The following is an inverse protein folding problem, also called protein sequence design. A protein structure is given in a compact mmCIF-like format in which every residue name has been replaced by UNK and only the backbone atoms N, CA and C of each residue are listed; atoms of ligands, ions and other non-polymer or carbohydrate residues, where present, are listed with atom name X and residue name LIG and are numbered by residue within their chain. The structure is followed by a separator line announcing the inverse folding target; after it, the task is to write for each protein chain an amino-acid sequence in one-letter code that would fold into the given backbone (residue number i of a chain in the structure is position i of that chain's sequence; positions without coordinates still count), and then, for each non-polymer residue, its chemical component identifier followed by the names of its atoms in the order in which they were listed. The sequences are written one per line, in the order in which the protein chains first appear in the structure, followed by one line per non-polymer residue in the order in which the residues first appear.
data_IF_072120627871
#
_entry.id   IF_072120627871
#
_cell.length_a   1.000
_cell.length_b   1.000
_cell.length_c   1.000
_cell.angle_alpha   90.00
_cell.angle_beta   90.00
_cell.angle_gamma   90.00
#
_symmetry.space_group_name_H-M   'P 1'
#
loop_
_entity.id
_entity.type
_entity.pdbx_description
1 polymer ?
#
# COMPACT_ATOMS: atom_id res chain seq x y z
N UNK A 1 -43.75 3.64 10.22
CA UNK A 1 -43.74 2.92 8.93
C UNK A 1 -42.30 2.79 8.51
N UNK A 2 -41.72 3.40 8.52
CA UNK A 2 -39.91 3.64 7.81
C UNK A 2 -39.12 2.93 8.46
N UNK A 3 -39.30 3.42 10.02
CA UNK A 3 -38.49 3.16 10.55
C UNK A 3 -38.35 1.44 11.18
N UNK A 4 -39.91 1.00 10.75
CA UNK A 4 -40.19 -0.91 11.46
C UNK A 4 -39.57 -1.73 10.01
N UNK A 5 -39.97 -0.86 8.88
CA UNK A 5 -39.42 -1.31 7.51
C UNK A 5 -37.44 -1.73 6.97
N UNK A 6 -37.36 -0.58 7.72
CA UNK A 6 -35.52 -0.86 7.97
C UNK A 6 -35.09 -1.38 8.63
N UNK A 7 -35.52 -1.71 9.89
CA UNK A 7 -35.40 -3.04 11.39
C UNK A 7 -35.59 -4.04 10.01
N UNK A 8 -36.94 -4.57 9.65
CA UNK A 8 -37.20 -5.76 9.22
C UNK A 8 -36.25 -5.97 7.85
N UNK A 9 -35.62 -4.82 7.36
CA UNK A 9 -34.84 -5.44 6.22
C UNK A 9 -33.32 -5.29 6.58
N UNK A 10 -32.95 -5.04 7.48
CA UNK A 10 -31.54 -5.06 8.51
C UNK A 10 -31.40 -6.49 8.79
N UNK A 11 -32.45 -7.41 9.38
CA UNK A 11 -32.22 -8.54 9.58
C UNK A 11 -32.45 -8.98 8.97
N UNK A 12 -33.74 -9.26 7.85
CA UNK A 12 -33.23 -9.95 6.37
C UNK A 12 -31.84 -9.97 5.84
N UNK A 13 -31.16 -8.81 5.76
CA UNK A 13 -30.16 -9.15 5.04
C UNK A 13 -28.36 -9.63 5.93
N UNK A 14 -28.87 -9.74 7.27
CA UNK A 14 -28.00 -10.27 8.39
C UNK A 14 -28.56 -11.94 7.73
N UNK A 15 -29.71 -12.45 7.95
CA UNK A 15 -30.02 -13.90 7.30
C UNK A 15 -29.42 -14.08 6.27
N UNK A 16 -29.40 -13.76 5.14
CA UNK A 16 -29.76 -13.78 3.75
C UNK A 16 -28.33 -12.53 2.96
N UNK A 17 -27.43 -13.01 3.32
CA UNK A 17 -26.36 -12.32 2.41
C UNK A 17 -26.15 -11.94 0.68
N UNK A 18 -26.62 -13.23 0.25
CA UNK A 18 -27.24 -13.15 -0.94
C UNK A 18 -28.16 -11.89 -1.43
N UNK A 19 -29.35 -11.89 -0.38
CA UNK A 19 -30.61 -11.12 -1.00
C UNK A 19 -30.13 -9.43 -1.14
N UNK A 20 -28.79 -9.56 -0.39
CA UNK A 20 -28.00 -7.82 0.30
C UNK A 20 -27.48 -7.77 -1.19
N UNK A 21 -26.96 -8.75 -1.50
CA UNK A 21 -26.10 -8.72 -2.76
C UNK A 21 -26.65 -8.42 -3.80
N UNK A 22 -27.97 -9.42 -4.39
CA UNK A 22 -29.14 -9.12 -5.41
C UNK A 22 -29.49 -7.85 -5.16
N UNK A 23 -30.20 -7.04 -3.84
CA UNK A 23 -30.79 -5.85 -3.74
C UNK A 23 -29.65 -4.68 -4.22
N UNK A 24 -28.36 -4.78 -3.69
CA UNK A 24 -27.22 -4.32 -3.94
C UNK A 24 -27.37 -3.86 -5.60
N UNK A 25 -27.12 -4.79 -6.34
CA UNK A 25 -26.95 -4.84 -7.78
C UNK A 25 -28.53 -4.69 -8.74
N UNK A 26 -29.55 -4.94 -7.59
CA UNK A 26 -30.87 -4.36 -8.57
C UNK A 26 -31.30 -2.87 -8.31
N UNK A 27 -30.85 -2.46 -7.35
CA UNK A 27 -30.72 -0.66 -7.20
C UNK A 27 -29.88 0.35 -7.60
N UNK A 28 -28.47 -0.54 -7.87
CA UNK A 28 -27.47 0.27 -8.07
C UNK A 28 -27.21 0.74 -9.64
N UNK A 29 -28.40 0.46 -11.09
CA UNK A 29 -28.62 0.96 -11.76
C UNK A 29 -29.36 2.27 -11.39
N UNK A 30 -30.56 1.94 -10.89
CA UNK A 30 -31.19 3.16 -10.02
C UNK A 30 -30.51 4.39 -9.52
N UNK A 31 -29.58 4.15 -8.42
CA UNK A 31 -29.38 5.02 -7.91
C UNK A 31 -28.12 5.77 -9.09
N UNK A 32 -27.77 4.88 -9.96
CA UNK A 32 -26.93 5.49 -11.21
C UNK A 32 -27.42 6.38 -12.06
N UNK A 33 -28.83 6.10 -12.71
CA UNK A 33 -29.23 7.29 -12.96
C UNK A 33 -29.76 8.42 -12.27
N UNK A 34 -29.74 8.54 -11.15
CA UNK A 34 -30.20 9.76 -10.00
C UNK A 34 -29.22 10.00 -9.56
N UNK A 35 -27.97 9.66 -9.31
CA UNK A 35 -26.36 10.32 -8.58
C UNK A 35 -26.00 10.53 -9.94
N UNK A 36 -25.51 10.58 -11.27
CA UNK A 36 -24.88 10.57 -12.39
C UNK A 36 -25.75 10.55 -13.64
N UNK A 37 -25.87 12.29 -13.43
CA UNK A 37 -25.82 13.37 -14.54
C UNK A 37 -24.03 13.63 -15.14
N UNK A 38 -23.28 13.15 -14.68
CA UNK A 38 -22.07 12.97 -14.25
C UNK A 38 -20.90 11.99 -15.54
N UNK A 39 -21.65 11.19 -16.52
CA UNK A 39 -21.13 11.21 -17.41
C UNK A 39 -19.85 12.22 -17.81
N UNK A 40 -18.51 11.65 -17.04
CA UNK A 40 -17.16 13.10 -17.40
C UNK A 40 -17.07 12.19 -18.69
N UNK A 41 -16.80 12.81 -19.67
CA UNK A 41 -16.27 12.13 -21.28
C UNK A 41 -15.05 11.23 -20.67
N UNK A 42 -14.62 10.19 -21.03
CA UNK A 42 -13.37 9.52 -21.14
C UNK A 42 -12.59 10.88 -22.19
N UNK A 43 -11.46 11.14 -21.34
CA UNK A 43 -10.23 11.76 -21.26
C UNK A 43 -10.01 11.22 -22.85
N UNK A 44 -10.57 11.77 -24.09
CA UNK A 44 -9.96 11.57 -25.05
C UNK A 44 -8.16 12.80 -25.19
N UNK A 45 -7.58 12.08 -24.72
CA UNK A 45 -6.16 12.64 -24.51
C UNK A 45 -5.64 11.73 -25.51
N UNK A 46 -4.57 12.39 -25.93
CA UNK A 46 -3.51 12.00 -27.46
C UNK A 46 -2.31 10.93 -26.80
N UNK A 47 -2.82 9.98 -25.59
CA UNK A 47 -1.74 9.03 -25.02
C UNK A 47 -1.80 7.70 -25.95
N UNK A 48 -1.52 7.78 -27.39
CA UNK A 48 -0.66 6.99 -27.97
C UNK A 48 0.89 7.42 -27.73
N UNK A 49 1.82 6.92 -27.75
CA UNK A 49 3.24 7.47 -27.85
C UNK A 49 3.45 8.22 -28.93
N UNK A 50 3.51 9.67 -29.03
CA UNK A 50 3.32 10.43 -30.13
C UNK A 50 4.69 9.90 -30.76
N UNK A 51 4.77 9.51 -31.48
CA UNK A 51 6.19 9.21 -32.50
C UNK A 51 7.48 10.73 -32.45
N UNK A 52 6.68 11.42 -32.55
CA UNK A 52 7.47 12.75 -32.65
C UNK A 52 7.89 12.76 -31.31
N UNK A 53 7.35 13.01 -30.02
CA UNK A 53 7.41 13.02 -28.75
C UNK A 53 8.66 11.90 -28.23
N UNK A 54 8.45 10.94 -28.75
CA UNK A 54 9.48 9.93 -28.65
C UNK A 54 10.73 10.00 -29.31
N UNK A 55 11.01 10.43 -30.57
CA UNK A 55 12.30 11.33 -31.35
C UNK A 55 12.85 11.81 -31.28
N UNK A 56 12.17 13.00 -30.10
CA UNK A 56 12.74 14.40 -28.93
C UNK A 56 13.26 13.74 -27.77
N UNK A 57 13.37 12.64 -27.62
CA UNK A 57 13.73 12.02 -26.43
C UNK A 57 15.40 12.95 -25.98
N UNK A 58 16.29 12.89 -26.20
CA UNK A 58 17.41 13.36 -26.51
C UNK A 58 17.20 14.91 -25.67
N UNK A 59 16.24 15.31 -26.80
CA UNK A 59 16.04 17.27 -26.57
C UNK A 59 15.67 17.55 -25.31
N UNK A 60 14.65 16.55 -25.15
CA UNK A 60 13.99 16.82 -23.55
C UNK A 60 14.64 16.77 -22.85
N UNK A 61 15.64 15.66 -22.76
CA UNK A 61 17.18 15.17 -21.63
C UNK A 61 17.69 16.26 -21.12
N UNK A 62 17.89 16.99 -22.75
CA UNK A 62 19.08 18.00 -22.48
C UNK A 62 18.19 19.14 -21.71
N UNK A 63 17.55 19.57 -22.11
CA UNK A 63 16.06 20.64 -21.70
C UNK A 63 16.34 20.51 -20.12
N UNK A 64 15.81 19.24 -19.42
CA UNK A 64 16.05 18.92 -18.16
C UNK A 64 17.15 19.49 -17.67
N UNK A 65 18.49 19.16 -17.70
CA UNK A 65 19.78 19.78 -17.78
C UNK A 65 20.18 21.01 -17.40
N UNK A 66 19.87 21.72 -18.36
CA UNK A 66 19.60 23.05 -18.84
C UNK A 66 18.90 23.71 -17.60
N UNK A 67 17.60 23.65 -17.57
CA UNK A 67 16.63 24.07 -16.49
C UNK A 67 17.63 23.62 -15.22
N UNK A 68 18.22 22.89 -14.72
CA UNK A 68 18.69 22.97 -13.28
C UNK A 68 20.32 23.71 -13.38
N UNK A 69 20.55 23.26 -14.35
CA UNK A 69 22.13 24.31 -14.43
C UNK A 69 22.09 25.48 -14.42
N UNK A 70 21.33 26.23 -15.42
CA UNK A 70 21.38 27.66 -15.26
C UNK A 70 20.06 28.42 -14.00
N UNK A 71 19.35 27.76 -13.55
CA UNK A 71 18.68 27.95 -12.17
C UNK A 71 18.93 28.75 -11.37
N UNK A 72 18.40 30.15 -11.12
CA UNK A 72 18.99 31.18 -10.55
C UNK A 72 19.51 30.93 -9.17
N UNK A 73 17.92 30.38 -8.37
CA UNK A 73 17.73 30.41 -7.25
C UNK A 73 18.01 28.58 -6.31
N UNK A 74 19.09 28.16 -6.15
CA UNK A 74 19.60 26.52 -6.12
C UNK A 74 18.90 26.47 -4.47
N UNK A 75 19.29 27.63 -3.57
CA UNK A 75 18.41 27.60 -2.52
C UNK A 75 16.92 27.29 -2.53
N UNK A 76 16.62 27.51 -3.22
CA UNK A 76 15.04 27.21 -3.12
C UNK A 76 14.61 26.13 -3.64
N UNK A 77 15.22 25.08 -4.43
CA UNK A 77 15.28 23.79 -5.04
C UNK A 77 15.81 23.04 -3.49
N UNK A 78 17.04 23.30 -2.86
CA UNK A 78 17.59 22.73 -1.94
C UNK A 78 16.85 22.57 -0.49
N UNK A 79 15.33 23.93 -0.19
CA UNK A 79 15.03 23.90 0.61
C UNK A 79 13.66 23.52 0.91
N UNK A 80 13.52 22.91 -0.56
CA UNK A 80 12.33 22.28 -0.58
C UNK A 80 11.61 21.01 0.14
N UNK A 81 10.61 21.04 0.73
CA UNK A 81 9.40 21.30 0.21
C UNK A 81 9.39 22.55 0.69
N UNK A 82 9.70 23.08 1.90
CA UNK A 82 9.68 24.25 2.72
C UNK A 82 9.56 25.26 2.28
N UNK A 83 10.40 25.63 0.99
CA UNK A 83 10.78 26.84 0.22
C UNK A 83 9.36 26.98 -0.94
N UNK A 84 8.32 26.34 -0.75
CA UNK A 84 7.02 26.39 -1.34
C UNK A 84 6.21 26.69 -0.80
N UNK A 85 6.38 27.88 -0.55
CA UNK A 85 5.15 28.08 0.65
C UNK A 85 3.64 27.54 0.41
N UNK A 86 3.51 28.06 -1.04
CA UNK A 86 1.86 28.17 -1.48
C UNK A 86 1.64 26.61 -1.56
N UNK A 87 2.52 25.74 -2.02
CA UNK A 87 1.90 24.21 -1.93
C UNK A 87 2.29 23.45 -1.22
N UNK A 88 3.77 24.22 0.17
CA UNK A 88 3.70 23.23 0.78
C UNK A 88 3.15 22.15 1.67
N UNK A 89 1.54 22.82 1.65
CA UNK A 89 0.80 21.99 2.37
C UNK A 89 -0.05 20.55 1.51
N UNK A 90 -0.05 20.98 0.56
CA UNK A 90 -0.11 19.58 -0.71
C UNK A 90 1.17 18.75 -1.15
N UNK A 91 2.23 19.23 -0.93
CA UNK A 91 3.41 18.66 -0.82
C UNK A 91 3.42 17.45 0.60
N UNK A 92 2.84 17.58 1.47
CA UNK A 92 3.12 16.63 2.42
C UNK A 92 1.90 16.16 2.50
N UNK A 93 0.81 16.50 2.27
CA UNK A 93 -0.75 15.68 1.84
C UNK A 93 -0.40 14.65 0.57
N UNK A 94 0.21 14.67 -0.47
CA UNK A 94 0.87 14.14 -1.61
C UNK A 94 1.73 13.44 -1.10
N UNK A 95 3.18 13.62 -0.71
CA UNK A 95 3.64 12.82 0.40
C UNK A 95 3.30 11.45 1.25
N UNK A 96 2.54 11.74 1.95
CA UNK A 96 1.76 11.18 3.07
C UNK A 96 0.86 9.77 2.27
N UNK A 97 0.38 10.66 1.14
CA UNK A 97 -0.74 9.82 0.33
C UNK A 97 0.66 8.98 -0.32
N UNK A 98 1.34 8.81 -1.33
CA UNK A 98 2.36 8.10 -1.87
C UNK A 98 3.29 7.09 -0.56
N UNK A 99 3.45 7.80 0.74
CA UNK A 99 4.11 7.06 2.01
C UNK A 99 3.50 5.86 2.03
N UNK A 100 2.03 5.85 2.02
CA UNK A 100 1.51 5.05 2.42
C UNK A 100 0.51 4.26 1.65
N UNK A 101 0.40 4.40 0.36
CA UNK A 101 -0.12 4.19 -1.11
C UNK A 101 1.00 2.61 -1.63
N UNK A 102 2.51 3.33 -1.55
CA UNK A 102 3.27 2.29 -1.97
C UNK A 102 4.08 1.22 -0.42
N UNK A 103 3.16 1.71 0.65
CA UNK A 103 3.06 0.98 1.39
C UNK A 103 4.61 0.61 2.40
N UNK A 104 4.93 1.58 2.12
CA UNK A 104 6.76 2.08 2.69
C UNK A 104 7.18 1.56 4.29
N UNK A 105 8.23 1.01 4.34
CA UNK A 105 8.88 0.76 5.52
C UNK A 105 10.08 0.87 5.68
N UNK A 106 10.47 1.38 7.17
CA UNK A 106 12.43 1.11 7.34
C UNK A 106 12.59 -0.27 6.76
N UNK A 107 13.98 -0.16 5.98
CA UNK A 107 14.75 -1.00 5.43
C UNK A 107 14.32 -1.74 3.84
N UNK A 108 13.43 -0.77 3.67
CA UNK A 108 13.17 -0.85 2.33
C UNK A 108 14.21 -0.23 1.06
N UNK A 109 14.61 -0.89 -0.07
CA UNK A 109 15.20 -0.11 -1.03
C UNK A 109 14.55 0.66 -2.34
N UNK A 110 14.35 2.18 -2.24
CA UNK A 110 13.28 2.90 -2.59
C UNK A 110 13.83 3.96 -4.06
N UNK A 111 13.56 3.23 -5.00
CA UNK A 111 13.79 4.20 -6.64
C UNK A 111 12.99 5.71 -6.10
N UNK A 112 13.32 6.92 -6.69
CA UNK A 112 12.91 8.03 -6.71
C UNK A 112 13.08 8.15 -8.27
N UNK A 113 11.94 8.08 -8.59
CA UNK A 113 12.63 8.43 -10.61
C UNK A 113 11.98 10.04 -11.04
N UNK A 114 12.99 10.74 -11.48
CA UNK A 114 12.33 12.14 -11.69
C UNK A 114 12.87 12.89 -10.19
N UNK A 115 13.99 12.16 -9.82
CA UNK A 115 13.93 12.92 -8.30
C UNK A 115 14.74 14.26 -7.60
N UNK A 116 14.83 15.10 -8.86
CA UNK A 116 15.14 16.78 -9.37
C UNK A 116 15.91 17.14 -7.89
N UNK A 117 15.81 17.81 -6.96
CA UNK A 117 16.64 17.70 -6.02
C UNK A 117 16.50 17.21 -4.45
N UNK A 118 16.32 16.12 -4.84
CA UNK A 118 16.18 14.83 -4.28
C UNK A 118 15.42 14.66 -2.50
N UNK A 119 14.73 16.17 -2.62
CA UNK A 119 13.68 16.58 -1.33
C UNK A 119 13.44 15.27 -0.63
N UNK A 120 12.26 15.13 -1.67
CA UNK A 120 11.51 13.83 -1.21
C UNK A 120 12.33 12.06 -0.62
N UNK A 121 13.65 11.66 -1.46
CA UNK A 121 14.69 10.64 -1.17
C UNK A 121 15.08 11.23 -0.17
N UNK A 122 15.10 12.34 0.60
CA UNK A 122 15.91 12.95 1.93
C UNK A 122 15.08 12.22 3.15
N UNK A 123 13.48 13.17 2.87
CA UNK A 123 12.79 12.67 3.40
C UNK A 123 12.22 11.39 3.97
N UNK A 124 12.62 10.09 2.98
CA UNK A 124 12.42 8.30 2.83
C UNK A 124 14.09 8.03 3.78
N UNK A 125 14.67 8.73 2.92
CA UNK A 125 15.99 8.22 4.10
C UNK A 125 15.88 8.33 5.27
N UNK A 126 15.32 9.45 6.04
CA UNK A 126 15.42 9.74 7.19
C UNK A 126 14.15 9.11 7.73
N UNK A 127 13.13 8.55 6.95
CA UNK A 127 12.22 7.55 7.36
C UNK A 127 12.86 6.00 7.64
N UNK A 128 13.97 6.38 7.48
CA UNK A 128 14.51 4.46 6.95
C UNK A 128 15.10 4.19 6.05
N UNK A 129 14.42 4.38 5.19
CA UNK A 129 14.55 3.70 3.27
C UNK A 129 16.25 3.78 3.24
N UNK A 130 16.64 2.40 2.21
CA UNK A 130 17.44 3.14 1.51
C UNK A 130 17.75 3.78 -0.05
N UNK A 131 17.52 5.08 -0.10
CA UNK A 131 17.36 5.59 -1.21
C UNK A 131 18.24 5.64 -2.10
N UNK A 132 17.66 5.43 -3.82
CA UNK A 132 18.15 5.58 -4.67
C UNK A 132 17.76 6.62 -5.92
N UNK A 133 17.90 8.12 -5.60
CA UNK A 133 17.72 9.10 -6.50
C UNK A 133 17.98 8.63 -7.77
N UNK A 134 16.75 9.21 -8.83
CA UNK A 134 17.78 8.77 -10.68
C UNK A 134 16.71 10.09 -11.06
N UNK A 135 17.51 10.48 -11.75
CA UNK A 135 17.07 12.05 -12.65
C UNK A 135 18.41 11.91 -14.05
N UNK A 136 17.45 12.78 -14.83
CA UNK A 136 18.28 12.81 -16.07
C UNK A 136 19.58 13.74 -15.77
N UNK A 137 18.90 14.84 -15.05
CA UNK A 137 20.05 15.96 -14.63
C UNK A 137 21.19 15.86 -13.96
N UNK A 138 22.20 15.44 -14.02
CA UNK A 138 23.33 15.20 -13.53
C UNK A 138 23.45 16.42 -12.29
N UNK A 139 22.73 17.73 -13.07
CA UNK A 139 23.09 18.87 -12.03
C UNK A 139 21.94 19.03 -10.72
N UNK A 140 20.30 18.50 -11.03
CA UNK A 140 19.77 18.09 -9.82
C UNK A 140 20.24 17.29 -9.06
N UNK A 141 20.63 16.08 -9.09
CA UNK A 141 21.10 14.90 -8.63
C UNK A 141 22.31 15.81 -7.54
N UNK A 142 23.22 16.44 -8.29
CA UNK A 142 24.03 17.34 -6.99
C UNK A 142 23.94 18.51 -6.59
N UNK A 143 22.32 18.68 -6.70
CA UNK A 143 22.19 19.79 -5.53
C UNK A 143 21.01 18.90 -4.73
N UNK A 144 20.61 17.71 -4.96
CA UNK A 144 20.03 16.80 -4.09
C UNK A 144 21.53 16.46 -2.88
N UNK A 145 22.63 16.10 -3.72
CA UNK A 145 23.40 15.60 -3.00
C UNK A 145 24.01 16.36 -1.79
N UNK A 146 24.17 17.96 -2.29
CA UNK A 146 24.16 18.72 -1.00
C UNK A 146 23.38 19.29 0.18
N UNK A 147 21.59 18.81 0.05
CA UNK A 147 20.84 18.51 0.81
C UNK A 147 21.16 17.21 2.02
N UNK A 148 21.55 16.58 1.06
CA UNK A 148 21.67 15.23 2.28
C UNK A 148 23.66 15.44 2.77
N UNK A 149 24.17 16.24 2.36
CA UNK A 149 25.58 16.47 3.11
C UNK A 149 25.15 18.02 4.13
N UNK A 150 24.21 18.55 4.01
CA UNK A 150 24.13 19.58 4.83
C UNK A 150 23.24 19.37 5.92
N UNK A 151 22.14 18.27 5.88
CA UNK A 151 21.45 18.10 7.00
C UNK A 151 22.21 17.09 7.98
N UNK A 152 22.67 17.35 8.83
CA UNK A 152 23.27 16.39 10.07
C UNK A 152 22.34 14.96 10.17
N UNK A 153 21.04 14.86 10.68
CA UNK A 153 20.29 14.16 10.46
C UNK A 153 19.82 12.99 9.12
N UNK A 154 20.81 13.10 8.10
CA UNK A 154 21.16 12.16 6.81
C UNK A 154 21.06 11.00 7.41
N UNK A 155 20.98 9.80 6.96
CA UNK A 155 21.24 8.30 7.65
C UNK A 155 22.06 7.83 6.58
N UNK A 156 23.38 8.10 6.51
CA UNK A 156 24.41 7.53 5.73
C UNK A 156 24.63 5.71 5.48
N UNK A 157 24.24 5.59 6.89
CA UNK A 157 24.50 4.28 6.99
C UNK A 157 23.98 3.02 5.99
N UNK A 158 22.33 4.34 5.61
CA UNK A 158 21.47 3.39 4.40
C UNK A 158 21.99 3.37 2.84
N UNK A 159 23.34 4.05 2.93
CA UNK A 159 23.93 4.50 1.45
C UNK A 159 22.95 4.60 0.66
N UNK A 160 22.85 5.95 0.69
CA UNK A 160 21.72 6.74 -0.04
C UNK A 160 22.48 7.25 -1.55
N UNK A 161 22.08 6.76 -2.80
CA UNK A 161 22.44 6.67 -3.97
C UNK A 161 22.26 7.55 -4.90
N UNK A 162 22.57 8.32 -5.68
CA UNK A 162 22.38 9.68 -6.63
C UNK A 162 22.48 9.06 -8.19
N UNK A 163 21.58 8.15 -8.81
CA UNK A 163 22.29 7.89 -10.10
C UNK A 163 21.79 8.66 -11.64
N UNK A 164 22.26 9.17 -12.39
CA UNK A 164 22.14 10.00 -13.74
C UNK A 164 21.55 8.65 -14.46
N UNK A 165 20.36 8.76 -15.38
CA UNK A 165 20.24 7.48 -15.99
C UNK A 165 20.33 8.55 -17.78
N UNK A 166 20.40 7.70 -18.56
CA UNK A 166 20.09 8.25 -20.18
C UNK A 166 19.12 8.86 -20.61
N UNK A 167 17.76 8.55 -19.81
CA UNK A 167 16.25 8.66 -20.61
C UNK A 167 15.61 7.85 -20.81
N UNK A 168 16.66 6.21 -20.68
CA UNK A 168 16.12 4.90 -21.36
C UNK A 168 15.86 3.76 -20.85
N UNK A 169 17.22 3.74 -19.43
CA UNK A 169 18.24 2.90 -19.10
C UNK A 169 17.93 2.99 -17.56
N UNK A 170 17.38 2.71 -16.83
CA UNK A 170 17.71 2.72 -15.45
C UNK A 170 18.86 1.89 -14.83
N UNK A 171 20.07 2.56 -14.47
CA UNK A 171 21.31 1.93 -14.01
C UNK A 171 20.85 1.02 -12.64
N UNK A 172 20.19 0.17 -13.03
CA UNK A 172 19.44 -0.50 -11.65
C UNK A 172 19.47 -2.26 -12.43
N UNK A 173 20.08 -3.16 -11.53
CA UNK A 173 19.82 -4.36 -11.83
C UNK A 173 18.61 -5.43 -11.77
N UNK A 174 17.71 -5.99 -12.05
CA UNK A 174 16.83 -6.96 -12.60
C UNK A 174 16.34 -6.88 -11.14
N UNK A 175 15.05 -6.99 -10.65
CA UNK A 175 14.50 -6.94 -9.49
C UNK A 175 15.13 -6.58 -8.08
N UNK A 176 16.15 -5.20 -8.16
CA UNK A 176 16.72 -5.02 -7.24
C UNK A 176 16.10 -3.88 -6.51
N UNK A 177 15.03 -3.44 -6.23
CA UNK A 177 14.32 -2.30 -5.38
C UNK A 177 12.74 -2.81 -5.12
N UNK A 178 12.78 -2.75 -3.78
CA UNK A 178 11.26 -2.72 -3.77
C UNK A 178 9.91 -1.66 -4.01
N UNK A 179 10.41 -0.82 -4.18
CA UNK A 179 9.38 0.12 -4.64
C UNK A 179 9.97 1.45 -5.43
N UNK A 180 9.26 2.30 -6.07
CA UNK A 180 9.52 2.97 -7.31
C UNK A 180 8.30 4.33 -6.79
N UNK A 181 8.83 5.54 -6.33
CA UNK A 181 7.86 6.72 -6.07
C UNK A 181 8.12 7.64 -7.11
N UNK A 182 7.12 8.03 -7.91
CA UNK A 182 7.03 9.11 -8.75
C UNK A 182 6.67 10.24 -8.55
N UNK A 183 6.90 12.18 -8.48
CA UNK A 183 6.57 12.72 -8.05
C UNK A 183 6.70 14.10 -8.76
N UNK A 184 5.90 14.31 -9.41
CA UNK A 184 5.44 15.08 -10.17
C UNK A 184 6.80 15.14 -11.35
N UNK A 185 6.64 14.32 -12.23
CA UNK A 185 8.05 14.01 -12.87
C UNK A 185 7.68 12.99 -14.39
N UNK A 186 6.58 12.08 -13.96
CA UNK A 186 6.36 10.99 -15.29
C UNK A 186 5.56 11.49 -16.16
N UNK A 187 5.03 12.96 -16.16
CA UNK A 187 4.59 13.78 -17.00
C UNK A 187 5.22 14.37 -17.82
N UNK A 188 6.56 14.64 -17.33
CA UNK A 188 8.32 14.98 -18.46
C UNK A 188 8.72 13.79 -19.24
N UNK A 189 8.37 12.74 -18.78
CA UNK A 189 8.58 11.15 -19.90
C UNK A 189 7.93 11.35 -21.51
N UNK A 190 8.81 11.40 -22.54
CA UNK A 190 8.23 11.62 -23.95
C UNK A 190 8.08 9.97 -24.36
N UNK A 191 9.00 8.79 -23.62
CA UNK A 191 9.12 7.56 -24.16
C UNK A 191 8.47 6.63 -22.92
N UNK A 192 7.05 6.77 -22.14
CA UNK A 192 6.69 6.57 -21.47
C UNK A 192 6.38 4.51 -21.28
N UNK A 193 6.44 3.82 -22.51
CA UNK A 193 6.61 2.48 -22.79
C UNK A 193 7.99 2.05 -21.93
N UNK A 194 8.97 2.72 -22.80
CA UNK A 194 10.45 2.25 -22.19
C UNK A 194 10.57 2.97 -20.82
N UNK A 195 10.29 3.32 -20.32
CA UNK A 195 10.44 3.91 -18.97
C UNK A 195 9.71 2.73 -17.95
N UNK A 196 8.32 2.56 -18.38
CA UNK A 196 7.52 1.66 -17.61
C UNK A 196 8.08 -0.14 -17.69
N UNK A 197 8.89 -0.14 -18.77
CA UNK A 197 9.26 -1.40 -18.81
C UNK A 197 10.54 -1.60 -17.77
N UNK A 198 11.53 -0.38 -17.82
CA UNK A 198 12.38 -0.50 -17.12
C UNK A 198 12.05 -0.28 -15.41
N UNK A 199 11.11 0.42 -15.74
CA UNK A 199 10.44 0.07 -13.76
C UNK A 199 10.07 -1.25 -13.29
N UNK A 200 9.01 -1.65 -14.19
CA UNK A 200 8.37 -2.90 -13.89
C UNK A 200 10.46 -4.36 -14.23
N UNK A 201 11.14 -3.65 -15.10
CA UNK A 201 12.57 -4.83 -14.67
C UNK A 201 13.24 -4.64 -13.80
N UNK A 202 13.42 -3.29 -12.97
CA UNK A 202 14.49 -2.97 -11.79
C UNK A 202 13.33 -3.10 -10.45
N UNK A 203 12.37 -3.56 -10.64
CA UNK A 203 11.32 -3.74 -9.07
C UNK A 203 10.93 -5.28 -8.59
N UNK A 204 11.39 -5.41 -7.70
CA UNK A 204 11.04 -7.28 -6.77
C UNK A 204 9.19 -7.34 -7.44
N UNK A 205 9.15 -8.83 -6.87
CA UNK A 205 8.23 -9.27 -7.79
C UNK A 205 6.67 -8.78 -6.87
N UNK A 206 6.99 -8.87 -5.70
CA UNK A 206 6.17 -7.30 -4.71
C UNK A 206 6.35 -6.34 -4.83
N UNK A 207 6.79 -5.73 -5.27
CA UNK A 207 7.05 -4.36 -6.10
C UNK A 207 5.73 -3.59 -6.90
N UNK A 208 6.07 -1.89 -6.11
CA UNK A 208 4.80 -1.48 -6.70
C UNK A 208 5.38 -0.18 -6.79
N UNK A 209 4.90 0.50 -8.43
CA UNK A 209 5.57 1.82 -8.68
C UNK A 209 4.04 2.68 -8.17
N UNK A 210 4.37 3.48 -7.39
CA UNK A 210 3.52 4.55 -6.75
C UNK A 210 3.78 6.03 -7.04
N UNK A 211 2.86 6.99 -8.32
CA UNK A 211 2.42 8.10 -8.77
C UNK A 211 1.88 8.92 -8.04
N UNK A 212 2.26 10.58 -7.91
CA UNK A 212 1.71 11.60 -7.77
C UNK A 212 1.93 12.64 -9.06
N UNK A 213 1.00 12.64 -10.10
CA UNK A 213 1.03 13.25 -10.97
C UNK A 213 -0.21 14.31 -11.08
N UNK A 214 -0.15 15.44 -11.61
CA UNK A 214 -0.94 16.39 -12.61
C UNK A 214 -1.63 15.54 -13.74
N UNK A 215 -3.32 16.00 -13.59
CA UNK A 215 -4.10 15.65 -14.49
C UNK A 215 -3.97 16.09 -15.54
N UNK A 216 -5.70 15.98 -16.20
CA UNK A 216 -5.86 16.72 -17.32
C UNK A 216 -5.97 18.43 -17.19
N UNK A 217 -5.92 18.68 -18.34
CA UNK A 217 -5.05 20.16 -18.39
C UNK A 217 -3.79 20.88 -17.97
N UNK A 218 -3.34 20.08 -17.42
CA UNK A 218 -2.10 20.58 -16.98
C UNK A 218 -0.96 21.05 -17.86
N UNK A 219 -0.58 20.27 -19.32
CA UNK A 219 -0.12 20.66 -20.20
C UNK A 219 -0.38 21.82 -20.96
N UNK A 220 -2.05 22.12 -20.58
CA UNK A 220 -1.81 23.49 -21.02
C UNK A 220 -2.63 24.75 -20.92
N UNK A 221 -2.01 24.35 -19.14
CA UNK A 221 -2.26 25.20 -18.73
C UNK A 221 -1.31 26.50 -18.93
N UNK A 222 -1.18 28.03 -18.82
CA UNK A 222 -0.74 29.22 -19.01
C UNK A 222 0.47 28.99 -18.36
N UNK A 223 1.13 28.44 -17.13
CA UNK A 223 2.25 28.13 -16.29
C UNK A 223 2.73 27.26 -16.93
N UNK A 224 2.35 26.38 -17.88
CA UNK A 224 3.24 25.13 -18.08
C UNK A 224 3.62 25.30 -19.61
N UNK A 225 2.91 26.09 -20.28
CA UNK A 225 2.77 26.53 -21.24
C UNK A 225 3.64 27.83 -21.64
N UNK A 226 3.90 28.65 -20.69
CA UNK A 226 4.73 29.77 -20.26
C UNK A 226 6.59 28.95 -19.93
N UNK A 227 6.32 27.79 -19.24
CA UNK A 227 7.30 27.11 -18.41
C UNK A 227 8.18 26.59 -19.99
N UNK A 228 7.47 25.51 -20.21
CA UNK A 228 8.04 25.41 -21.64
C UNK A 228 8.53 25.56 -22.89
N UNK A 229 7.61 27.13 -22.84
CA UNK A 229 8.45 27.60 -24.14
C UNK A 229 9.78 28.88 -23.89
N UNK A 230 9.76 28.94 -22.41
CA UNK A 230 11.32 29.49 -21.74
C UNK A 230 12.26 28.38 -21.75
N UNK A 231 11.95 27.30 -20.92
CA UNK A 231 13.24 26.43 -20.74
C UNK A 231 13.27 25.12 -21.61
N UNK A 232 12.35 24.72 -22.61
CA UNK A 232 12.11 23.56 -23.82
C UNK A 232 11.59 22.13 -22.66
N UNK A 233 11.89 22.25 -21.74
CA UNK A 233 10.86 21.05 -21.04
C UNK A 233 9.79 21.02 -21.07
N UNK A 234 9.54 19.17 -21.10
CA UNK A 234 8.29 18.90 -21.56
C UNK A 234 7.14 18.37 -20.71
N UNK A 235 6.03 19.19 -21.14
CA UNK A 235 4.85 19.81 -20.38
C UNK A 235 3.62 18.85 -20.92
N UNK A 236 3.63 17.12 -20.86
CA UNK A 236 3.01 15.99 -21.11
C UNK A 236 1.39 16.40 -20.52
N UNK A 237 0.75 15.41 -21.16
CA UNK A 237 -0.91 15.42 -20.79
C UNK A 237 -1.10 13.88 -20.27
N UNK A 238 -1.18 13.52 -18.75
CA UNK A 238 -1.14 12.03 -18.70
C UNK A 238 -2.58 11.97 -18.90
N UNK A 239 -3.03 10.80 -19.28
CA UNK A 239 -4.10 10.13 -19.52
C UNK A 239 -3.49 9.07 -18.96
N UNK A 240 -4.32 8.80 -17.55
CA UNK A 240 -4.34 7.79 -16.37
C UNK A 240 -4.79 6.71 -17.76
N UNK A 241 -6.31 5.90 -17.88
CA UNK A 241 -6.63 5.05 -18.81
C UNK A 241 -5.39 4.87 -19.97
N UNK A 242 -4.65 5.82 -20.57
CA UNK A 242 -4.21 5.07 -21.45
C UNK A 242 -2.68 4.49 -20.83
N UNK A 243 -2.14 5.35 -19.92
CA UNK A 243 -1.14 4.74 -18.73
C UNK A 243 -1.32 3.31 -18.30
N UNK A 244 -2.35 2.96 -17.95
CA UNK A 244 -3.15 1.44 -17.44
C UNK A 244 -2.75 0.53 -18.57
N UNK A 245 -3.17 0.97 -19.76
CA UNK A 245 -2.86 0.06 -20.83
C UNK A 245 -1.68 0.03 -20.99
N UNK A 246 -0.51 1.12 -21.17
CA UNK A 246 0.65 0.89 -21.40
C UNK A 246 1.68 0.05 -20.44
N UNK A 247 1.23 0.08 -18.99
CA UNK A 247 1.96 -0.68 -17.77
C UNK A 247 1.23 -2.06 -18.13
N UNK A 248 0.06 -2.08 -18.42
CA UNK A 248 -0.31 -3.73 -18.35
C UNK A 248 0.34 -4.50 -19.38
N UNK A 249 0.39 -3.81 -20.97
CA UNK A 249 0.94 -4.11 -21.83
C UNK A 249 2.96 -4.42 -21.68
N UNK A 250 3.25 -3.88 -21.12
CA UNK A 250 4.34 -4.10 -20.17
C UNK A 250 4.73 -5.08 -19.21
N UNK A 251 3.76 -5.61 -18.59
CA UNK A 251 3.90 -6.55 -17.60
C UNK A 251 2.97 -6.23 -16.01
N UNK A 252 3.16 -4.80 -15.91
CA UNK A 252 2.28 -5.11 -14.82
C UNK A 252 0.84 -5.92 -14.45
N UNK A 253 0.55 -6.41 -13.31
CA UNK A 253 -0.26 -7.34 -12.81
C UNK A 253 -1.62 -6.39 -13.21
N UNK A 254 -1.84 -5.64 -12.80
CA UNK A 254 -2.65 -4.30 -11.65
C UNK A 254 -2.10 -3.10 -11.63
N UNK A 255 -3.15 -2.25 -12.14
CA UNK A 255 -3.23 -1.17 -12.11
C UNK A 255 -4.06 -0.54 -11.56
N UNK A 256 -4.39 0.80 -10.58
CA UNK A 256 -5.05 1.29 -9.55
C UNK A 256 -5.13 2.45 -9.84
N UNK A 257 -5.95 3.35 -9.09
CA UNK A 257 -6.04 5.03 -8.47
C UNK A 257 -6.43 5.10 -7.23
N UNK A 258 -6.01 5.91 -6.42
CA UNK A 258 -6.71 6.30 -5.14
C UNK A 258 -7.41 7.23 -5.56
N UNK A 259 -9.05 7.04 -4.89
CA UNK A 259 -9.73 8.65 -5.15
C UNK A 259 -9.50 9.08 -3.71
N UNK A 260 -8.77 9.66 -3.37
CA UNK A 260 -7.89 10.77 -2.77
C UNK A 260 -7.57 12.35 -3.37
N UNK A 261 -7.96 13.57 -2.98
CA UNK A 261 -7.79 14.26 -3.35
C UNK A 261 -6.88 15.46 -3.23
N UNK A 262 -5.77 16.17 -3.35
CA UNK A 262 -4.98 16.91 -1.89
C UNK A 262 -5.45 18.35 -1.66
N UNK A 263 -6.10 19.05 -2.82
CA UNK A 263 -5.91 20.34 -2.61
C UNK A 263 -7.79 20.81 -1.90
N UNK A 264 -8.59 19.99 -2.01
CA UNK A 264 -10.09 20.56 -2.04
C UNK A 264 -10.20 20.20 -0.83
N UNK A 265 -10.01 19.98 0.85
CA UNK A 265 -10.55 20.18 2.04
C UNK A 265 -12.53 20.21 2.11
N UNK A 266 -13.04 18.96 2.32
CA UNK A 266 -14.53 19.68 2.12
C UNK A 266 -14.91 19.52 3.84
N UNK A 267 -14.81 21.02 4.35
CA UNK A 267 -15.06 21.12 5.25
C UNK A 267 -16.60 20.94 5.71
N UNK A 268 -17.19 20.08 7.14
CA UNK A 268 -18.55 19.87 7.36
C UNK A 268 -18.54 20.91 8.81
N UNK A 269 -19.23 21.47 9.07
CA UNK A 269 -19.66 21.84 10.15
C UNK A 269 -20.17 20.42 11.53
N UNK A 270 -19.36 20.30 12.66
CA UNK A 270 -19.53 19.04 13.18
C UNK A 270 -21.38 18.50 13.54
N UNK A 271 -22.26 19.96 13.80
CA UNK A 271 -23.35 19.73 13.83
C UNK A 271 -24.06 19.17 12.97
N UNK A 272 -23.70 19.40 11.64
CA UNK A 272 -24.28 19.10 10.05
C UNK A 272 -23.34 17.28 9.64
N UNK A 273 -22.69 16.50 10.92
CA UNK A 273 -22.13 15.34 10.55
C UNK A 273 -23.32 14.20 10.20
N UNK A 274 -24.33 14.34 10.99
CA UNK A 274 -25.16 13.14 11.12
C UNK A 274 -25.74 13.51 9.94
N UNK A 275 -26.63 14.71 9.44
CA UNK A 275 -27.31 15.15 8.24
C UNK A 275 -26.35 14.50 7.24
N UNK A 276 -24.79 15.10 6.94
CA UNK A 276 -23.87 14.37 5.88
C UNK A 276 -23.85 13.04 5.84
N UNK A 277 -23.87 12.49 7.12
CA UNK A 277 -23.90 10.19 6.81
C UNK A 277 -25.06 9.87 6.49
N UNK A 278 -26.55 10.70 6.68
CA UNK A 278 -27.60 10.18 5.97
C UNK A 278 -27.63 11.17 4.48
N UNK A 279 -26.95 11.22 3.88
CA UNK A 279 -26.82 12.33 2.49
C UNK A 279 -27.05 13.29 1.95
N UNK A 280 -27.05 14.61 2.68
CA UNK A 280 -27.23 15.74 3.05
C UNK A 280 -25.73 16.29 2.41
N UNK A 281 -26.32 17.28 1.19
CA UNK A 281 -24.86 17.61 0.76
C UNK A 281 -23.65 16.44 -0.13
N UNK A 282 -24.17 15.26 -0.40
CA UNK A 282 -23.35 14.00 -1.15
C UNK A 282 -23.15 14.29 -2.78
N UNK A 283 -24.27 15.08 -3.29
CA UNK A 283 -23.82 15.60 -4.85
C UNK A 283 -22.91 16.19 -4.87
N UNK A 284 -23.03 17.79 -3.94
CA UNK A 284 -21.97 18.61 -4.03
C UNK A 284 -20.31 17.82 -3.53
N UNK A 285 -20.36 17.34 -2.73
CA UNK A 285 -18.83 16.18 -2.37
C UNK A 285 -18.56 15.11 -3.74
N UNK A 286 -19.40 14.28 -4.02
CA UNK A 286 -18.96 13.76 -5.29
C UNK A 286 -18.44 14.53 -6.27
N UNK A 287 -18.91 15.49 -6.65
CA UNK A 287 -18.42 17.05 -7.87
C UNK A 287 -17.32 17.21 -7.57
N UNK A 288 -17.32 17.80 -6.61
CA UNK A 288 -15.88 18.17 -5.68
C UNK A 288 -14.35 16.96 -5.99
N UNK A 289 -15.27 15.31 -5.27
CA UNK A 289 -14.09 14.42 -5.82
C UNK A 289 -13.87 14.44 -6.86
N UNK A 290 -14.98 14.60 -7.92
CA UNK A 290 -14.67 13.85 -9.31
C UNK A 290 -13.76 15.02 -10.25
N UNK A 291 -14.10 16.47 -9.87
CA UNK A 291 -13.44 17.46 -10.50
C UNK A 291 -11.60 17.15 -9.90
N UNK A 292 -11.44 16.80 -8.79
CA UNK A 292 -9.81 16.39 -8.02
C UNK A 292 -9.18 15.80 -9.17
N UNK A 293 -10.03 14.25 -9.03
CA UNK A 293 -9.80 13.07 -9.55
C UNK A 293 -9.12 13.64 -11.02
N UNK A 294 -10.25 14.22 -11.95
CA UNK A 294 -9.55 14.77 -13.03
C UNK A 294 -8.18 15.73 -13.19
N UNK A 295 -8.03 16.31 -12.29
CA UNK A 295 -6.56 16.99 -12.52
C UNK A 295 -5.98 16.65 -11.71
N UNK A 296 -5.62 15.51 -10.68
CA UNK A 296 -4.45 15.26 -10.17
C UNK A 296 -4.94 13.56 -9.70
N UNK A 297 -3.62 12.89 -10.06
CA UNK A 297 -3.91 11.35 -10.13
C UNK A 297 -2.47 10.89 -9.00
N UNK A 298 -3.26 9.77 -8.50
CA UNK A 298 -2.32 9.22 -7.72
C UNK A 298 -3.00 7.68 -8.26
N UNK A 299 -1.72 7.26 -9.16
CA UNK A 299 -1.73 5.75 -9.88
C UNK A 299 -0.83 4.93 -8.65
N UNK A 300 -0.97 3.15 -8.93
CA UNK A 300 -0.27 2.21 -8.27
C UNK A 300 -0.33 1.58 -9.63
N UNK A 301 0.68 1.03 -9.53
CA UNK A 301 1.77 0.18 -10.83
C UNK A 301 1.55 -0.87 -9.49
N UNK A 302 1.48 -2.60 -9.71
CA UNK A 302 1.38 -3.39 -8.93
C UNK A 302 2.10 -5.02 -9.86
N UNK A 303 3.72 -5.10 -10.01
CA UNK A 303 4.54 -6.12 -10.58
C UNK A 303 4.11 -7.43 -9.78
N UNK A 304 3.30 -7.81 -8.92
CA UNK A 304 2.50 -8.72 -8.87
C UNK A 304 1.08 -8.19 -8.36
N UNK A 305 1.04 -9.07 -7.51
CA UNK A 305 -0.81 -9.09 -7.05
C UNK A 305 -0.84 -8.12 -6.10
N UNK A 306 -1.84 -6.76 -5.87
CA UNK A 306 -2.34 -5.79 -5.01
C UNK A 306 -2.52 -6.56 -3.37
N UNK A 307 -2.75 -7.66 -3.01
CA UNK A 307 -3.07 -8.19 -1.98
C UNK A 307 -1.95 -7.64 -0.91
N UNK A 308 -2.30 -7.49 0.35
CA UNK A 308 -1.29 -7.67 1.31
C UNK A 308 -1.51 -8.65 1.63
N UNK A 309 -0.22 -9.40 1.91
CA UNK A 309 0.25 -11.09 2.14
C UNK A 309 1.44 -11.15 3.41
N UNK A 310 1.49 -12.38 3.89
CA UNK A 310 2.17 -12.11 5.34
C UNK A 310 3.46 -12.15 5.28
N UNK A 311 4.13 -12.24 4.22
CA UNK A 311 5.28 -11.56 3.15
C UNK A 311 5.68 -10.30 3.67
N UNK A 312 4.93 -9.28 3.07
CA UNK A 312 4.73 -8.25 3.92
C UNK A 312 3.30 -7.86 4.43
N UNK A 313 3.46 -8.01 5.60
CA UNK A 313 2.09 -7.95 6.46
C UNK A 313 1.75 -6.65 6.71
N UNK A 314 0.49 -6.40 6.50
CA UNK A 314 -0.63 -4.89 7.40
C UNK A 314 -0.73 -5.31 8.85
N UNK A 315 -2.04 -4.64 8.86
CA UNK A 315 -2.48 -5.50 9.89
C UNK A 315 -2.99 -6.87 10.38
N UNK A 316 -2.18 -7.44 11.28
CA UNK A 316 -2.20 -9.06 11.65
C UNK A 316 -3.23 -8.76 12.36
N UNK A 317 -4.22 -9.42 12.72
CA UNK A 317 -5.40 -9.64 13.34
C UNK A 317 -6.14 -10.63 13.64
N UNK A 318 -6.45 -11.57 14.28
CA UNK A 318 -7.28 -12.85 14.83
C UNK A 318 -7.92 -13.12 15.86
N UNK A 319 -9.27 -13.82 15.20
CA UNK A 319 -10.04 -14.17 16.17
C UNK A 319 -9.77 -15.50 16.18
N UNK A 320 -9.41 -16.52 17.67
CA UNK A 320 -9.53 -17.68 18.17
C UNK A 320 -10.11 -18.32 18.68
N UNK A 321 -11.25 -19.54 18.33
CA UNK A 321 -12.01 -19.67 19.28
C UNK A 321 -11.54 -21.65 19.24
N UNK A 322 -11.71 -22.12 20.16
CA UNK A 322 -12.07 -23.82 20.65
C UNK A 322 -12.85 -24.09 20.33
N UNK A 323 -12.97 -24.67 19.09
CA UNK A 323 -14.39 -25.36 19.03
C UNK A 323 -14.65 -26.72 19.86
N UNK A 324 -13.72 -27.35 19.99
CA UNK A 324 -13.44 -28.60 20.72
C UNK A 324 -11.90 -29.18 21.43
N UNK A 325 -12.44 -29.32 22.64
CA UNK A 325 -12.67 -30.03 23.64
C UNK A 325 -13.36 -28.47 24.17
N UNK A 326 -14.51 -29.14 24.32
CA UNK A 326 -15.00 -28.05 25.35
C UNK A 326 -14.89 -28.10 26.99
N UNK A 327 -14.27 -27.21 27.59
CA UNK A 327 -14.26 -26.70 29.27
C UNK A 327 -12.82 -27.51 29.03
N UNK A 328 -12.38 -27.89 30.67
CA UNK A 328 -10.94 -28.49 30.91
C UNK A 328 -11.49 -29.57 30.33
N UNK A 329 -9.93 -30.44 30.49
CA UNK A 329 -9.54 -31.58 29.63
C UNK A 329 -8.60 -32.92 30.59
N UNK A 330 -9.44 -33.79 30.59
CA UNK A 330 -8.64 -34.81 31.64
C UNK A 330 -7.78 -35.66 30.70
N UNK A 331 -6.52 -36.16 30.62
CA UNK A 331 -5.68 -37.50 30.25
C UNK A 331 -5.20 -38.15 30.52
N UNK A 332 -4.81 -39.39 30.24
CA UNK A 332 -4.21 -39.98 30.66
C UNK A 332 -2.20 -40.21 30.40
N UNK A 333 -1.91 -40.37 31.46
CA UNK A 333 0.01 -39.71 31.09
C UNK A 333 0.13 -40.50 29.63
N UNK A 334 0.40 -39.88 28.98
CA UNK A 334 1.21 -40.38 27.07
C UNK A 334 -0.21 -40.32 25.88
N UNK A 335 -1.50 -39.80 26.69
CA UNK A 335 -2.57 -39.77 25.59
C UNK A 335 -2.22 -38.18 25.06
N UNK A 336 -2.48 -38.31 23.23
CA UNK A 336 -2.60 -37.82 22.60
C UNK A 336 -3.85 -36.94 22.49
N UNK A 337 -3.88 -35.57 22.73
CA UNK A 337 -4.93 -34.79 22.64
C UNK A 337 -5.08 -34.24 21.47
N UNK A 338 -6.47 -33.83 20.90
CA UNK A 338 -6.60 -33.42 19.32
C UNK A 338 -7.38 -32.31 19.99
N UNK A 339 -7.29 -31.10 19.28
CA UNK A 339 -7.99 -29.73 19.74
C UNK A 339 -8.32 -29.22 17.99
N UNK A 340 -9.48 -29.18 18.23
CA UNK A 340 -9.90 -28.36 16.59
C UNK A 340 -10.51 -26.83 17.23
N UNK A 341 -9.59 -25.80 16.15
CA UNK A 341 -10.03 -24.62 16.22
C UNK A 341 -10.74 -23.94 15.10
N UNK A 342 -11.39 -23.02 15.19
CA UNK A 342 -11.94 -21.81 14.59
C UNK A 342 -11.53 -20.71 14.51
N UNK A 343 -10.04 -20.56 13.72
CA UNK A 343 -9.67 -19.06 13.35
C UNK A 343 -10.41 -18.02 12.38
N UNK A 344 -10.50 -16.98 12.72
CA UNK A 344 -10.85 -15.97 11.69
C UNK A 344 -10.03 -14.50 11.51
N UNK A 345 -9.60 -14.32 10.32
CA UNK A 345 -9.13 -13.68 10.14
C UNK A 345 -9.56 -12.02 9.88
N UNK A 346 -9.55 -11.42 11.00
CA UNK A 346 -10.13 -9.58 11.22
C UNK A 346 -9.07 -8.84 11.24
N UNK A 347 -8.35 -8.87 10.01
CA UNK A 347 -7.10 -7.88 9.53
C UNK A 347 -7.29 -7.55 8.57
N UNK A 348 -6.17 -7.10 7.62
CA UNK A 348 -6.26 -6.41 6.08
C UNK A 348 -5.22 -7.22 5.45
N UNK A 349 -4.70 -8.01 5.72
CA UNK A 349 -3.49 -9.06 5.29
C UNK A 349 -3.98 -10.19 5.01
N UNK A 350 -4.11 -11.14 4.19
CA UNK A 350 -4.02 -12.29 3.56
C UNK A 350 -3.29 -13.57 4.42
N UNK A 351 -3.31 -14.43 5.15
CA UNK A 351 -2.29 -14.96 5.56
C UNK A 351 -2.02 -16.10 4.94
N UNK A 352 -0.52 -16.40 4.35
CA UNK A 352 -0.29 -17.62 3.48
C UNK A 352 -0.24 -18.50 4.07
N UNK A 353 -0.30 -19.95 3.76
CA UNK A 353 -0.45 -21.23 4.31
C UNK A 353 1.36 -21.60 3.73
N UNK A 354 1.66 -20.86 2.80
CA UNK A 354 3.21 -21.42 2.45
C UNK A 354 3.43 -20.16 1.87
N UNK A 355 4.99 -19.55 2.21
CA UNK A 355 5.94 -18.11 1.31
C UNK A 355 6.17 -18.30 0.70
N UNK A 356 6.44 -17.73 -0.25
CA UNK A 356 7.64 -17.57 -1.33
C UNK A 356 8.94 -18.69 -1.01
N UNK A 357 9.41 -19.16 -2.22
CA UNK A 357 10.48 -19.79 -2.19
C UNK A 357 10.19 -20.62 -1.39
N UNK A 358 11.61 -21.65 -0.46
CA UNK A 358 12.38 -22.64 -0.04
C UNK A 358 12.21 -21.93 1.20
N UNK A 359 12.07 -20.86 1.55
CA UNK A 359 12.13 -20.43 3.06
C UNK A 359 10.66 -20.97 4.07
N UNK A 360 10.57 -21.16 4.91
CA UNK A 360 9.81 -21.12 5.71
C UNK A 360 9.36 -19.25 6.41
N UNK A 361 9.73 -18.28 5.82
CA UNK A 361 9.45 -16.96 6.21
C UNK A 361 7.99 -16.96 5.42
N UNK A 362 6.92 -15.68 6.45
CA UNK A 362 6.31 -15.23 5.80
C UNK A 362 5.02 -16.67 6.28
N UNK A 363 5.50 -17.78 6.24
CA UNK A 363 4.16 -18.87 6.41
C UNK A 363 3.16 -18.12 7.61
N UNK A 364 2.21 -18.46 7.97
CA UNK A 364 1.30 -18.32 8.90
C UNK A 364 1.03 -19.79 9.81
N UNK A 365 1.55 -19.87 10.90
CA UNK A 365 1.03 -20.87 11.47
C UNK A 365 0.16 -20.62 12.74
N UNK A 366 -0.90 -22.03 13.45
CA UNK A 366 -1.04 -21.86 14.72
C UNK A 366 0.16 -22.28 15.68
N UNK A 367 0.78 -21.64 16.09
CA UNK A 367 1.80 -22.04 17.72
C UNK A 367 0.73 -22.63 18.78
N UNK A 368 1.38 -23.31 19.84
CA UNK A 368 0.92 -23.76 21.16
C UNK A 368 1.85 -23.17 21.74
N UNK A 369 1.63 -22.58 23.08
CA UNK A 369 2.82 -22.55 23.99
C UNK A 369 2.04 -23.59 25.21
N UNK A 370 2.93 -24.07 26.14
CA UNK A 370 2.66 -24.70 27.00
C UNK A 370 2.86 -24.16 28.18
N UNK A 371 2.41 -24.21 29.24
CA UNK A 371 2.28 -23.70 30.60
C UNK A 371 2.23 -24.09 31.20
N UNK A 372 2.87 -24.13 32.81
CA UNK A 372 2.38 -24.83 34.10
C UNK A 372 1.00 -24.17 34.57
N UNK A 373 -0.34 -25.28 34.84
CA UNK A 373 -1.54 -24.59 35.06
C UNK A 373 -1.63 -24.15 36.44
N UNK A 374 -2.15 -23.07 36.13
CA UNK A 374 -2.53 -22.12 37.60
C UNK A 374 -4.20 -21.01 37.18
N UNK A 375 -4.37 -20.70 38.85
CA UNK A 375 -4.69 -19.36 38.61
C UNK A 375 -4.07 -18.16 39.32
N UNK A 376 -3.24 -17.59 39.23
CA UNK A 376 -2.81 -17.37 37.79
C UNK A 376 -1.90 -18.20 36.99
N UNK A 377 -2.02 -18.45 35.75
CA UNK A 377 -1.21 -19.12 34.90
C UNK A 377 -0.07 -18.99 35.07
N UNK A 378 0.52 -20.30 34.94
CA UNK A 378 1.94 -20.67 35.55
C UNK A 378 3.01 -20.21 34.33
N UNK A 379 4.24 -20.15 34.73
CA UNK A 379 5.51 -20.40 34.33
C UNK A 379 5.25 -21.15 32.65
N UNK A 380 6.13 -20.65 31.67
CA UNK A 380 6.09 -21.01 30.30
C UNK A 380 7.04 -22.38 30.73
N UNK A 381 6.39 -23.55 29.96
CA UNK A 381 7.37 -24.82 30.25
C UNK A 381 7.88 -24.61 28.33
N UNK A 382 7.45 -24.43 27.58
CA UNK A 382 7.53 -24.61 26.23
C UNK A 382 6.86 -23.62 25.56
N UNK A 383 7.50 -22.48 24.80
CA UNK A 383 7.03 -21.59 24.27
C UNK A 383 6.68 -22.35 22.71
N UNK A 384 7.50 -23.09 21.88
CA UNK A 384 7.52 -23.43 20.48
C UNK A 384 7.01 -24.67 20.56
N UNK A 385 6.59 -25.46 21.86
CA UNK A 385 5.76 -26.72 21.80
C UNK A 385 5.22 -27.32 20.71
N UNK A 386 4.54 -26.56 19.80
CA UNK A 386 3.51 -27.44 18.84
C UNK A 386 3.42 -26.54 17.42
N UNK A 387 3.63 -26.61 16.57
CA UNK A 387 2.81 -25.60 14.90
C UNK A 387 2.22 -26.50 14.49
N UNK A 388 0.46 -25.88 14.03
CA UNK A 388 -0.34 -26.58 13.13
C UNK A 388 -0.25 -25.55 12.08
N UNK A 389 -0.64 -26.59 11.24
CA UNK A 389 -0.53 -25.98 9.18
C UNK A 389 -1.81 -25.37 8.78
N UNK A 390 -1.97 -24.40 8.26
CA UNK A 390 -3.34 -24.25 7.15
C UNK A 390 -3.36 -24.87 5.92
N UNK A 391 -4.48 -25.74 6.02
CA UNK A 391 -4.72 -26.45 5.05
C UNK A 391 -4.72 -25.42 3.33
N UNK A 392 -4.41 -24.22 3.28
CA UNK A 392 -4.58 -23.13 2.51
C UNK A 392 -4.51 -21.56 3.21
N UNK A 393 -4.52 -20.31 1.97
CA UNK A 393 -4.22 -19.13 2.44
C UNK A 393 -5.63 -18.64 3.31
N UNK A 394 -5.66 -18.09 4.41
CA UNK A 394 -6.68 -17.28 4.77
C UNK A 394 -6.91 -16.06 4.15
N UNK A 395 -7.75 -15.38 3.61
CA UNK A 395 -8.20 -13.80 3.40
C UNK A 395 -8.64 -13.38 4.04
N UNK A 396 -8.66 -12.45 4.15
CA UNK A 396 -9.40 -11.34 5.67
C UNK A 396 -11.03 -11.35 5.56
N UNK A 397 -11.55 -11.30 6.64
CA UNK A 397 -12.58 -11.05 7.02
C UNK A 397 -13.47 -13.03 6.71
N UNK A 398 -12.11 -13.76 6.44
CA UNK A 398 -12.47 -15.36 6.55
C UNK A 398 -12.39 -15.86 7.57
N UNK A 399 -13.10 -17.25 7.92
CA UNK A 399 -12.92 -18.20 9.25
C UNK A 399 -12.46 -19.53 8.48
N UNK A 400 -11.89 -19.73 8.62
CA UNK A 400 -11.25 -21.44 9.06
C UNK A 400 -11.20 -22.39 10.05
N UNK A 401 -11.32 -23.72 10.13
CA UNK A 401 -10.90 -24.63 11.04
C UNK A 401 -9.83 -25.38 10.97
N UNK A 402 -9.02 -25.42 11.82
CA UNK A 402 -7.74 -26.01 12.37
C UNK A 402 -7.61 -27.07 12.86
N UNK A 403 -7.49 -27.86 12.88
CA UNK A 403 -6.72 -29.21 13.84
C UNK A 403 -5.87 -29.51 14.07
N UNK A 404 -5.32 -29.50 15.58
CA UNK A 404 -4.52 -29.51 16.07
C UNK A 404 -3.99 -31.31 16.94
N UNK A 405 -2.70 -31.56 16.46
CA UNK A 405 -3.07 -33.32 17.12
C UNK A 405 -1.58 -32.92 17.76
N UNK A 406 -1.82 -32.41 19.41
CA UNK A 406 -0.81 -32.13 19.76
C UNK A 406 0.19 -33.20 20.43
N UNK A 407 1.28 -33.35 21.01
CA UNK A 407 2.08 -34.22 21.61
C UNK A 407 1.52 -34.46 22.85
N UNK A 408 2.02 -35.87 23.28
CA UNK A 408 1.28 -36.45 24.81
C UNK A 408 2.28 -35.82 25.91
N UNK A 409 1.31 -35.77 27.08
CA UNK A 409 2.46 -35.22 28.14
C UNK A 409 2.42 -35.93 29.25
N UNK A 410 3.74 -36.29 29.52
CA UNK A 410 4.44 -37.74 30.32
C UNK A 410 4.16 -37.10 31.64
N UNK A 411 4.28 -36.09 32.43
CA UNK A 411 4.50 -35.23 33.98
C UNK A 411 2.66 -35.43 34.54
N UNK A 412 2.53 -36.08 35.18
CA UNK A 412 1.30 -35.78 36.09
C UNK A 412 1.44 -33.96 36.38
N UNK A 413 -0.17 -33.73 36.43
CA UNK A 413 -0.13 -32.19 36.58
C UNK A 413 -1.00 -31.04 36.04
N UNK A 414 -1.32 -30.06 36.28
CA UNK A 414 -2.34 -29.41 35.38
C UNK A 414 -1.33 -28.59 34.55
N UNK A 415 -1.39 -27.48 33.81
CA UNK A 415 -1.07 -27.40 32.23
C UNK A 415 -2.36 -26.85 31.82
N UNK A 416 -2.19 -25.54 30.92
CA UNK A 416 -2.85 -24.54 30.12
C UNK A 416 -2.10 -24.56 28.85
N UNK A 417 -2.75 -24.65 27.89
CA UNK A 417 -2.38 -24.89 26.31
C UNK A 417 -2.86 -23.66 25.91
N UNK A 418 -1.98 -22.24 25.73
CA UNK A 418 -2.36 -21.29 24.54
C UNK A 418 -1.81 -20.77 23.24
N UNK A 419 -3.24 -20.94 22.70
CA UNK A 419 -3.06 -20.95 21.16
C UNK A 419 -2.89 -19.44 20.00
N UNK A 420 -1.62 -19.07 19.85
CA UNK A 420 -1.45 -18.47 19.00
C UNK A 420 -1.28 -18.38 17.38
N UNK A 421 -1.24 -17.14 16.75
CA UNK A 421 -0.90 -17.63 15.58
C UNK A 421 0.54 -16.62 15.38
N UNK A 422 1.23 -17.30 14.32
CA UNK A 422 3.10 -16.96 14.03
C UNK A 422 3.20 -16.79 12.66
N UNK A 423 3.87 -15.47 12.38
CA UNK A 423 4.11 -15.54 10.85
C UNK A 423 5.84 -15.71 11.18
N UNK A 424 6.09 -16.72 10.68
CA UNK A 424 6.94 -18.13 11.32
C UNK A 424 8.40 -16.77 10.26
N UNK A 425 9.48 -16.46 11.15
CA UNK A 425 10.25 -15.73 10.97
C UNK A 425 10.51 -13.66 10.85
N UNK A 426 8.70 -13.43 11.21
CA UNK A 426 8.80 -12.58 11.24
C UNK A 426 8.07 -11.99 13.49
N UNK A 427 6.93 -12.38 13.54
CA UNK A 427 6.32 -12.34 14.72
C UNK A 427 5.54 -13.09 14.82
N UNK A 428 5.09 -13.02 16.51
CA UNK A 428 3.70 -13.68 17.05
C UNK A 428 2.52 -12.35 16.77
N UNK A 429 1.24 -13.13 16.82
CA UNK A 429 0.12 -11.96 16.22
C UNK A 429 -0.10 -11.58 17.82
N UNK A 430 0.28 -12.29 19.08
CA UNK A 430 -0.33 -11.57 20.37
C UNK A 430 0.88 -10.36 20.56
N UNK A 431 1.57 -10.50 19.85
CA UNK A 431 2.65 -9.35 19.94
C UNK A 431 2.22 -7.75 19.46
N UNK A 432 1.32 -7.78 18.46
CA UNK A 432 1.12 -6.51 17.62
C UNK A 432 -0.25 -5.72 18.66
N UNK A 433 -0.72 -6.78 20.29
CA UNK A 433 -1.71 -6.55 20.45
C UNK A 433 -3.64 -6.65 20.02
N UNK A 434 -3.40 -7.24 19.14
CA UNK A 434 -4.44 -7.05 18.28
C UNK A 434 -5.36 -8.42 18.05
N UNK A 435 -4.81 -9.39 18.94
CA UNK A 435 -5.59 -10.58 19.26
C UNK A 435 -4.70 -11.15 20.33
N UNK A 436 -6.17 -12.22 20.90
CA UNK A 436 -5.98 -12.34 22.07
C UNK A 436 -6.16 -14.24 22.17
N UNK A 437 -4.98 -14.74 22.55
CA UNK A 437 -4.85 -16.31 22.27
C UNK A 437 -5.55 -16.90 23.11
N UNK A 438 -6.63 -17.92 23.12
CA UNK A 438 -7.26 -18.79 23.89
C UNK A 438 -6.42 -19.46 24.65
N UNK A 439 -6.88 -20.05 25.75
CA UNK A 439 -6.41 -21.17 26.41
C UNK A 439 -7.23 -22.38 26.81
N UNK A 440 -7.12 -23.50 26.94
CA UNK A 440 -7.37 -24.58 26.80
C UNK A 440 -6.26 -25.09 28.18
N UNK A 441 -7.52 -25.37 29.52
CA UNK A 441 -6.56 -26.54 30.43
C UNK A 441 -6.91 -27.67 30.32
N UNK A 442 -5.97 -28.40 30.73
CA UNK A 442 -5.56 -29.78 30.82
C UNK A 442 -4.67 -30.15 31.73
N UNK A 443 -5.24 -31.44 32.54
CA UNK A 443 -5.20 -32.18 33.92
C UNK A 443 -4.51 -33.40 33.02
N UNK A 444 -3.34 -34.04 33.65
CA UNK A 444 -2.59 -35.50 33.29
C UNK A 444 -2.68 -36.08 34.53
N UNK A 445 -3.34 -37.22 34.56
CA UNK A 445 -3.37 -38.10 35.79
C UNK A 445 -1.96 -39.12 35.37
#
# INVERSE_FOLDING_TARGET
MIRMLRAAAISAFKRYPGLRRAVHATWEPIFHFALLPFRLPRGRGSAVEQRDLVRRTEEYNGAAERYFAEYRHPQFLIDKPFSDAPDFAAHLIAVGVLVAAARLRPGDTVVEFGAGSCWLSHFLNRFGCRTISVDVSETALAVGRRLFERDPRTNWSLDPQFLPYDGYTLPLKDASCDRIVVYDAFHHVPNQRVVLAEMHRVLTAEGIVAMSEPGKGHASNPTSLAETATTGVLENELVIEDLAVLAEDVGFREVSVLAEGPARRHEIPVRDIGPFKGGRGFRRYWRGLCHELVHHHYMLLYKGSSRTTTERPGKLSSEIGIVGPAGPVALSRGERLRVDLRVTNVGDTCWLHRGAGDSRAGWTRVGVHLHEGGEPVGKVIDFDWHRAEFDGDVEPESSVRVRCELPAIHRPGAYDLQFDLVVEGLLWFAERGASRPPRLRVNVS
#
